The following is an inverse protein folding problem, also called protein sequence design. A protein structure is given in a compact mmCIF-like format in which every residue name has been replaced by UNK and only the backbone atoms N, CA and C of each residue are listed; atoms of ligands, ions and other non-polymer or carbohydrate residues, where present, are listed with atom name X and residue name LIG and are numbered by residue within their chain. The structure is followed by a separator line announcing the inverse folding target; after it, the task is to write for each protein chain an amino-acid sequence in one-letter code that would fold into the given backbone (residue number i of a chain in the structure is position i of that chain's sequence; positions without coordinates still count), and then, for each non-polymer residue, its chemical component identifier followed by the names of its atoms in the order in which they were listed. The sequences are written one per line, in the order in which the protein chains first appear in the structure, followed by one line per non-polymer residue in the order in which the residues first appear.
data_IF_248976558834
#
_entry.id   IF_248976558834
#
_cell.length_a   1.000
_cell.length_b   1.000
_cell.length_c   1.000
_cell.angle_alpha   90.00
_cell.angle_beta   90.00
_cell.angle_gamma   90.00
#
_symmetry.space_group_name_H-M   'P 1'
#
loop_
_entity.id
_entity.type
_entity.pdbx_description
1 polymer ?
#
# COMPACT_ATOMS: atom_id res chain seq x y z
N UNK A 1 -16.27 -14.10 -2.21
CA UNK A 1 -15.87 -15.56 -1.76
C UNK A 1 -14.97 -16.53 -2.76
N UNK A 2 -14.84 -15.75 -4.07
CA UNK A 2 -14.20 -16.69 -5.26
C UNK A 2 -12.76 -16.86 -4.71
N UNK A 3 -12.12 -15.64 -4.38
CA UNK A 3 -11.09 -15.54 -4.34
C UNK A 3 -10.23 -16.16 -3.11
N UNK A 4 -11.04 -16.38 -2.14
CA UNK A 4 -11.21 -16.38 -0.85
C UNK A 4 -10.76 -18.31 -1.07
N UNK A 5 -11.58 -18.60 -1.89
CA UNK A 5 -11.81 -20.32 -2.09
C UNK A 5 -10.35 -20.62 -3.46
N UNK A 6 -9.72 -19.54 -4.01
CA UNK A 6 -8.69 -19.84 -4.84
C UNK A 6 -7.31 -20.01 -3.69
N UNK A 7 -7.31 -18.95 -2.67
CA UNK A 7 -6.00 -18.74 -1.53
C UNK A 7 -6.02 -20.43 -0.70
N UNK A 8 -7.12 -20.72 -0.90
CA UNK A 8 -7.73 -22.13 -0.23
C UNK A 8 -7.09 -23.03 -0.67
N UNK A 9 -7.22 -22.79 -2.19
CA UNK A 9 -6.78 -24.40 -2.69
C UNK A 9 -5.81 -24.68 -2.98
N UNK A 10 -4.71 -23.16 -3.26
CA UNK A 10 -3.55 -23.45 -3.10
C UNK A 10 -2.70 -24.06 -1.72
N UNK A 11 -3.28 -23.92 -0.76
CA UNK A 11 -2.78 -23.70 0.97
C UNK A 11 -2.95 -25.40 0.94
N UNK A 12 -4.33 -25.87 0.35
CA UNK A 12 -4.84 -27.40 0.92
C UNK A 12 -4.29 -28.44 -0.01
N UNK A 13 -3.62 -27.94 -1.29
CA UNK A 13 -2.98 -29.13 -2.73
C UNK A 13 -2.19 -30.07 -1.58
N UNK A 14 -2.26 -30.86 -1.59
CA UNK A 14 -1.26 -31.77 -1.18
C UNK A 14 -0.03 -31.65 -2.03
N UNK A 15 0.76 -30.74 -1.67
CA UNK A 15 2.39 -30.66 -2.50
C UNK A 15 3.37 -31.25 -1.84
N UNK A 16 3.68 -32.23 -1.88
CA UNK A 16 5.31 -32.43 -0.96
C UNK A 16 6.34 -31.82 -0.88
N UNK A 17 6.53 -30.25 -1.81
CA UNK A 17 7.15 -29.32 -1.76
C UNK A 17 6.75 -28.00 -1.42
N UNK A 18 7.65 -27.67 -0.70
CA UNK A 18 7.03 -26.01 -0.19
C UNK A 18 6.57 -25.20 -1.75
N UNK A 19 5.56 -24.17 -1.13
CA UNK A 19 5.62 -22.89 -1.92
C UNK A 19 5.70 -21.68 -1.83
N UNK A 20 6.03 -20.59 -3.05
CA UNK A 20 6.04 -19.28 -2.45
C UNK A 20 4.61 -18.56 -2.42
N UNK A 21 4.02 -18.46 -0.82
CA UNK A 21 2.68 -17.82 -0.50
C UNK A 21 2.78 -16.50 -1.24
N UNK A 22 4.27 -15.26 -0.74
CA UNK A 22 3.94 -14.17 -1.42
C UNK A 22 3.79 -14.20 -2.54
N UNK A 23 4.11 -14.56 -3.68
CA UNK A 23 4.21 -14.47 -5.43
C UNK A 23 1.92 -15.11 -5.68
N UNK A 24 1.45 -16.36 -4.60
CA UNK A 24 0.06 -16.39 -4.28
C UNK A 24 -0.85 -15.67 -3.82
N UNK A 25 -0.05 -14.80 -3.32
CA UNK A 25 -1.29 -13.66 -2.16
C UNK A 25 -1.33 -12.58 -3.30
N UNK A 26 0.27 -11.99 -3.85
CA UNK A 26 0.35 -10.68 -4.12
C UNK A 26 -0.51 -10.95 -5.39
N UNK A 27 -0.29 -11.95 -6.11
CA UNK A 27 -1.48 -12.33 -7.38
C UNK A 27 -3.10 -12.15 -7.24
N UNK A 28 -3.33 -12.24 -6.24
CA UNK A 28 -4.71 -12.36 -5.61
C UNK A 28 -5.32 -11.44 -5.21
N UNK A 29 -4.42 -10.38 -4.50
CA UNK A 29 -4.25 -9.16 -4.33
C UNK A 29 -4.79 -7.94 -5.41
N UNK A 30 -3.28 -8.34 -6.30
CA UNK A 30 -3.57 -7.31 -7.97
C UNK A 30 -4.70 -7.67 -8.48
N UNK A 31 -5.20 -8.42 -8.38
CA UNK A 31 -6.67 -8.92 -9.14
C UNK A 31 -7.86 -8.42 -8.75
N UNK A 32 -7.74 -7.81 -7.45
CA UNK A 32 -8.67 -7.10 -6.91
C UNK A 32 -8.79 -5.20 -7.39
N UNK A 33 -7.58 -5.41 -7.32
CA UNK A 33 -6.72 -3.59 -7.50
C UNK A 33 -7.06 -3.41 -9.50
N UNK A 34 -6.52 -4.39 -9.71
CA UNK A 34 -6.67 -4.18 -11.38
C UNK A 34 -7.93 -4.34 -12.08
N UNK A 35 -8.49 -5.43 -10.85
CA UNK A 35 -10.77 -5.22 -11.53
C UNK A 35 -10.81 -4.09 -11.26
N UNK A 36 -10.70 -3.42 -9.69
CA UNK A 36 -11.29 -1.87 -9.55
C UNK A 36 -10.63 -1.08 -10.43
N UNK A 37 -9.39 -0.73 -11.09
CA UNK A 37 -9.07 -0.11 -11.52
C UNK A 37 -9.42 0.02 -12.69
N UNK A 38 -9.65 -0.98 -13.64
CA UNK A 38 -9.42 -1.51 -14.95
C UNK A 38 -10.40 -2.22 -16.10
N UNK A 39 -11.17 -3.08 -15.01
CA UNK A 39 -11.84 -3.94 -15.15
C UNK A 39 -11.31 -5.12 -15.60
N UNK A 40 -9.82 -5.36 -15.56
CA UNK A 40 -9.12 -6.40 -16.50
C UNK A 40 -8.48 -7.45 -15.15
N UNK A 41 -8.13 -8.53 -15.62
CA UNK A 41 -7.81 -9.50 -15.24
C UNK A 41 -6.93 -10.08 -15.91
N UNK A 42 -5.07 -10.39 -15.11
CA UNK A 42 -4.00 -11.05 -16.15
C UNK A 42 -3.82 -12.50 -15.36
N UNK A 43 -3.65 -13.07 -16.50
CA UNK A 43 -3.23 -14.31 -16.39
C UNK A 43 -1.75 -14.77 -14.88
N UNK A 44 -2.11 -15.52 -14.31
CA UNK A 44 -0.89 -15.12 -13.28
C UNK A 44 0.07 -15.79 -13.61
N UNK A 45 0.49 -16.35 -14.26
CA UNK A 45 1.79 -17.28 -15.27
C UNK A 45 2.12 -17.02 -16.64
N UNK A 46 1.44 -16.07 -17.39
CA UNK A 46 1.47 -15.22 -18.34
C UNK A 46 2.24 -14.00 -18.07
N UNK A 47 2.63 -13.23 -19.35
CA UNK A 47 3.85 -12.56 -19.63
C UNK A 47 3.41 -11.11 -18.40
N UNK A 48 2.64 -11.08 -18.29
CA UNK A 48 1.87 -9.52 -17.81
C UNK A 48 2.38 -9.47 -16.16
N UNK A 49 1.47 -10.22 -15.34
CA UNK A 49 1.87 -10.29 -14.12
C UNK A 49 3.16 -10.18 -13.22
N UNK A 50 4.02 -11.46 -13.68
CA UNK A 50 5.29 -11.62 -12.99
C UNK A 50 6.16 -9.91 -13.09
N UNK A 51 5.98 -9.73 -14.31
CA UNK A 51 6.66 -8.56 -15.00
C UNK A 51 6.13 -7.37 -14.08
N UNK A 52 4.65 -7.81 -13.76
CA UNK A 52 3.96 -6.71 -12.97
C UNK A 52 4.59 -6.29 -11.66
N UNK A 53 4.37 -7.85 -11.51
CA UNK A 53 5.11 -7.79 -9.62
C UNK A 53 6.43 -7.50 -9.49
N UNK A 54 7.32 -7.56 -10.30
CA UNK A 54 8.65 -7.15 -10.30
C UNK A 54 8.91 -5.94 -10.61
N UNK A 55 8.32 -5.60 -11.22
CA UNK A 55 8.16 -3.73 -11.59
C UNK A 55 7.86 -3.03 -10.24
N UNK A 56 6.90 -3.57 -9.74
CA UNK A 56 6.19 -2.51 -8.25
C UNK A 56 7.40 -3.11 -7.33
N UNK A 57 7.71 -4.42 -6.94
CA UNK A 57 8.64 -4.36 -6.05
C UNK A 57 9.76 -3.86 -6.15
N UNK A 58 10.26 -3.38 -7.47
CA UNK A 58 11.81 -2.84 -7.32
C UNK A 58 11.84 -1.26 -7.27
N UNK A 59 10.65 -0.93 -7.52
CA UNK A 59 9.99 0.37 -7.26
C UNK A 59 10.08 0.57 -6.04
N UNK A 60 9.57 -0.32 -5.47
CA UNK A 60 9.24 -0.05 -3.57
C UNK A 60 10.57 -0.37 -3.14
N UNK A 61 11.27 -1.14 -3.33
CA UNK A 61 12.36 -1.61 -2.43
C UNK A 61 13.74 0.26 -2.47
N UNK A 62 13.22 0.90 -3.50
CA UNK A 62 13.78 1.98 -3.49
C UNK A 62 13.38 3.09 -2.28
N UNK A 63 12.22 3.07 -1.87
CA UNK A 63 11.72 3.57 -1.00
C UNK A 63 11.59 2.40 0.91
N UNK A 64 11.80 1.34 0.72
CA UNK A 64 11.82 0.81 1.75
C UNK A 64 13.10 0.44 2.30
N UNK A 65 14.33 1.08 1.89
CA UNK A 65 15.54 0.25 2.26
C UNK A 65 16.22 2.14 2.61
N UNK A 66 17.31 1.73 2.89
CA UNK A 66 18.06 3.07 3.17
C UNK A 66 18.72 4.07 2.19
N UNK A 67 18.88 3.01 0.84
CA UNK A 67 18.83 4.20 -0.08
C UNK A 67 17.49 5.37 -0.06
N UNK A 68 16.58 5.26 0.40
CA UNK A 68 15.70 6.02 0.51
C UNK A 68 16.12 7.43 1.66
N UNK A 69 17.23 7.36 2.15
CA UNK A 69 17.67 8.06 3.23
C UNK A 69 18.23 8.92 2.60
N UNK A 70 19.45 8.19 1.39
CA UNK A 70 20.07 9.69 0.00
C UNK A 70 18.75 10.59 -0.25
N UNK A 71 19.49 11.97 0.23
CA UNK A 71 18.38 13.12 -0.83
C UNK A 71 19.25 13.76 -1.39
N UNK A 72 18.69 14.46 -2.47
CA UNK A 72 19.23 15.58 -2.96
C UNK A 72 19.77 14.66 -4.22
N UNK A 73 21.34 15.46 -4.27
CA UNK A 73 22.71 15.11 -5.16
C UNK A 73 22.86 13.71 -5.01
N UNK A 74 23.02 13.13 -3.70
CA UNK A 74 23.38 11.98 -4.06
C UNK A 74 22.59 10.80 -4.05
N UNK A 75 21.39 11.01 -4.15
CA UNK A 75 19.84 10.45 -4.64
C UNK A 75 20.03 9.78 -6.06
N UNK A 76 20.04 11.11 -6.58
CA UNK A 76 20.16 11.58 -8.34
C UNK A 76 21.56 10.65 -8.68
N UNK A 77 22.50 10.78 -8.09
CA UNK A 77 23.56 10.34 -8.66
C UNK A 77 23.86 8.58 -8.55
N UNK A 78 23.12 8.49 -7.35
CA UNK A 78 22.84 6.54 -7.43
C UNK A 78 22.27 5.83 -8.21
N UNK A 79 21.26 6.95 -8.89
CA UNK A 79 20.67 6.37 -10.03
C UNK A 79 21.19 5.87 -11.38
N UNK A 80 22.08 7.21 -11.47
CA UNK A 80 23.16 6.99 -12.60
C UNK A 80 24.22 5.93 -12.47
N UNK A 81 24.74 5.92 -11.50
CA UNK A 81 25.94 5.33 -11.42
C UNK A 81 25.79 3.33 -10.90
N UNK A 82 24.71 3.34 -10.11
CA UNK A 82 24.41 2.07 -9.54
C UNK A 82 23.81 1.47 -10.07
N UNK A 83 23.75 0.02 -10.05
CA UNK A 83 22.78 -0.84 -10.74
C UNK A 83 21.34 -1.19 -10.69
N UNK A 84 21.05 -0.61 -9.15
CA UNK A 84 19.41 -0.45 -9.04
C UNK A 84 18.80 0.24 -9.58
N UNK A 85 19.88 1.94 -10.31
CA UNK A 85 19.33 2.69 -11.05
C UNK A 85 18.24 2.09 -12.29
N UNK A 86 18.93 1.79 -12.89
CA UNK A 86 18.54 1.32 -13.94
C UNK A 86 17.45 -0.05 -13.91
N UNK A 87 17.76 -0.79 -12.85
CA UNK A 87 16.35 -2.14 -12.19
C UNK A 87 14.78 -0.69 -12.14
N UNK A 88 15.28 0.04 -11.77
CA UNK A 88 13.77 1.04 -11.34
C UNK A 88 13.53 2.06 -12.47
N UNK A 89 14.07 2.32 -13.35
CA UNK A 89 13.54 2.90 -15.02
C UNK A 89 13.35 1.56 -15.27
N UNK A 90 13.86 0.75 -15.59
CA UNK A 90 13.16 -0.22 -16.46
C UNK A 90 12.13 -0.33 -16.22
N UNK A 91 11.48 -0.85 -14.80
CA UNK A 91 10.76 -0.95 -13.84
C UNK A 91 9.77 0.16 -14.15
N UNK A 92 9.68 1.43 -14.00
CA UNK A 92 9.01 2.80 -14.05
C UNK A 92 8.22 2.69 -15.49
N UNK A 93 9.21 2.46 -16.66
CA UNK A 93 8.94 2.41 -18.07
C UNK A 93 7.79 0.84 -18.51
N UNK A 94 8.19 0.53 -17.77
CA UNK A 94 7.11 -0.60 -18.03
C UNK A 94 5.74 -0.69 -17.43
N UNK A 95 5.74 -0.18 -15.83
CA UNK A 95 4.29 0.65 -15.13
C UNK A 95 3.64 1.72 -15.83
N UNK A 96 4.20 2.53 -16.42
CA UNK A 96 4.07 3.74 -17.54
C UNK A 96 3.27 3.05 -18.69
N UNK A 97 3.53 2.30 -19.15
CA UNK A 97 3.18 1.39 -20.73
C UNK A 97 1.83 1.22 -20.13
N UNK A 98 2.09 -0.02 -19.27
CA UNK A 98 1.41 -0.83 -18.97
C UNK A 98 -0.38 -0.04 -18.72
N UNK A 99 0.26 1.15 -17.92
CA UNK A 99 -1.31 2.00 -17.55
C UNK A 99 -1.59 2.71 -18.83
N UNK A 100 -1.02 3.19 -18.97
CA UNK A 100 -1.19 4.06 -20.88
C UNK A 100 -1.90 3.14 -22.30
N UNK A 101 -1.39 1.75 -21.83
CA UNK A 101 -1.89 1.10 -22.93
C UNK A 101 -3.12 0.61 -22.62
N UNK A 102 -3.62 0.50 -21.55
CA UNK A 102 -5.21 0.29 -20.57
C UNK A 102 -5.95 1.72 -20.76
N UNK A 103 -5.35 2.42 -20.44
CA UNK A 103 -6.05 3.65 -20.49
C UNK A 103 -5.88 4.26 -21.87
N UNK A 104 -5.74 3.95 -22.78
CA UNK A 104 -5.80 4.14 -23.83
C UNK A 104 -7.17 3.65 -24.43
N UNK A 105 -7.09 2.28 -24.66
CA UNK A 105 -8.36 1.41 -24.86
C UNK A 105 -9.44 1.69 -23.66
N UNK A 106 -9.11 2.19 -22.62
CA UNK A 106 -10.40 2.62 -22.05
C UNK A 106 -11.01 3.89 -22.93
N UNK A 107 -10.24 4.74 -23.00
CA UNK A 107 -10.74 5.87 -24.17
C UNK A 107 -11.15 5.32 -25.22
N UNK A 108 -10.46 4.70 -26.37
CA UNK A 108 -11.15 4.27 -27.31
C UNK A 108 -12.85 3.44 -27.33
N UNK A 109 -12.44 2.54 -26.04
CA UNK A 109 -14.07 2.30 -25.95
C UNK A 109 -14.87 2.51 -25.00
N UNK A 110 -14.66 3.67 -24.60
CA UNK A 110 -15.90 4.47 -23.09
C UNK A 110 -17.42 5.04 -24.02
N UNK A 111 -17.79 4.25 -23.13
CA UNK A 111 -19.37 4.73 -23.09
C UNK A 111 -20.05 5.69 -21.81
N UNK A 112 -20.41 6.52 -22.06
CA UNK A 112 -21.24 7.42 -20.77
C UNK A 112 -22.57 6.43 -20.29
N UNK A 113 -22.78 5.49 -20.92
CA UNK A 113 -23.70 5.13 -20.08
C UNK A 113 -23.54 4.19 -19.55
N UNK A 114 -22.55 3.26 -19.48
CA UNK A 114 -22.09 2.03 -18.95
C UNK A 114 -20.06 1.94 -18.27
N UNK A 115 -20.08 2.55 -17.25
CA UNK A 115 -18.92 2.56 -16.48
C UNK A 115 -18.08 1.45 -15.93
N UNK A 116 -17.25 0.78 -16.80
CA UNK A 116 -16.99 -0.36 -16.01
C UNK A 116 -15.55 -0.14 -14.67
N UNK A 117 -15.28 0.80 -14.74
CA UNK A 117 -13.85 0.89 -13.60
C UNK A 117 -13.89 2.33 -13.13
N UNK A 118 -12.95 2.33 -12.39
CA UNK A 118 -12.66 3.70 -12.40
C UNK A 118 -12.43 4.60 -13.41
N UNK A 119 -11.37 4.18 -14.37
CA UNK A 119 -10.97 4.64 -15.09
C UNK A 119 -12.39 5.25 -16.05
N UNK A 120 -12.87 5.00 -16.51
CA UNK A 120 -14.34 5.10 -16.90
C UNK A 120 -14.93 6.19 -16.41
N UNK A 121 -15.02 5.94 -15.18
CA UNK A 121 -15.44 7.15 -14.13
C UNK A 121 -14.87 8.68 -13.68
N UNK A 122 -13.86 8.24 -14.37
CA UNK A 122 -12.73 9.19 -14.40
C UNK A 122 -12.76 10.14 -15.59
N UNK A 123 -13.33 9.28 -16.87
CA UNK A 123 -13.32 10.03 -17.71
C UNK A 123 -14.93 10.71 -18.26
N UNK A 124 -15.56 10.07 -17.25
CA UNK A 124 -17.03 10.25 -17.35
C UNK A 124 -17.19 11.80 -16.37
N UNK A 125 -16.21 12.45 -15.55
CA UNK A 125 -16.45 13.19 -14.76
C UNK A 125 -15.47 14.24 -15.75
N UNK A 126 -14.37 13.74 -16.76
CA UNK A 126 -13.76 15.04 -17.50
C UNK A 126 -15.00 15.20 -18.88
N UNK A 127 -15.52 14.25 -18.94
CA UNK A 127 -17.05 14.74 -19.78
C UNK A 127 -17.94 15.84 -19.06
N UNK A 128 -18.24 16.04 -18.44
CA UNK A 128 -19.37 16.54 -17.31
C UNK A 128 -18.34 18.16 -17.48
N UNK A 129 -17.02 17.80 -17.02
CA UNK A 129 -16.43 19.27 -16.29
C UNK A 129 -16.05 19.73 -18.03
N UNK A 130 -16.27 19.11 -18.78
CA UNK A 130 -16.01 19.83 -20.41
C UNK A 130 -17.24 20.34 -20.64
N UNK A 131 -18.34 19.57 -20.56
CA UNK A 131 -19.68 20.26 -21.14
C UNK A 131 -19.92 21.99 -20.32
N UNK A 132 -19.35 21.44 -18.71
CA UNK A 132 -20.15 22.69 -17.86
C UNK A 132 -18.72 23.94 -18.54
N UNK A 133 -17.71 23.49 -19.54
CA UNK A 133 -16.54 24.74 -19.85
C UNK A 133 -15.68 24.56 -18.41
N UNK A 134 -15.78 23.51 -17.41
CA UNK A 134 -14.65 23.84 -16.15
C UNK A 134 -13.49 22.37 -16.73
N UNK A 135 -13.29 22.11 -17.27
CA UNK A 135 -12.20 20.98 -17.72
C UNK A 135 -10.64 21.37 -17.43
N UNK A 136 -10.25 22.69 -17.59
CA UNK A 136 -9.16 23.47 -17.89
C UNK A 136 -9.12 23.64 -16.66
N UNK A 137 -9.58 24.63 -15.64
CA UNK A 137 -9.37 24.88 -14.34
C UNK A 137 -9.52 23.63 -13.50
N UNK A 138 -10.36 22.72 -13.78
CA UNK A 138 -10.41 21.42 -13.30
C UNK A 138 -8.98 20.67 -12.87
N UNK A 139 -9.17 19.77 -11.84
CA UNK A 139 -7.85 18.71 -11.14
C UNK A 139 -7.65 17.49 -12.37
N UNK A 140 -8.72 17.54 -13.29
CA UNK A 140 -8.92 16.18 -13.74
C UNK A 140 -8.21 16.03 -15.27
N UNK A 141 -7.01 15.71 -15.06
CA UNK A 141 -5.90 15.97 -16.33
C UNK A 141 -6.05 14.45 -16.84
N UNK A 142 -5.18 14.14 -17.99
CA UNK A 142 -4.78 12.94 -18.75
C UNK A 142 -3.74 12.40 -17.58
N UNK A 143 -3.00 13.46 -17.43
CA UNK A 143 -1.27 12.72 -16.68
C UNK A 143 -1.66 12.50 -15.15
N UNK A 144 -2.63 12.76 -14.38
CA UNK A 144 -3.41 12.44 -13.22
C UNK A 144 -3.72 11.48 -13.71
N UNK A 145 -5.11 10.81 -14.18
CA UNK A 145 -5.51 9.66 -14.13
C UNK A 145 -4.55 8.85 -14.58
N UNK A 146 -3.17 8.76 -15.49
CA UNK A 146 -2.00 7.88 -15.57
C UNK A 146 -1.43 7.86 -14.07
N UNK A 147 -0.89 8.80 -13.42
CA UNK A 147 -0.10 8.42 -12.17
C UNK A 147 -1.11 7.89 -11.03
N UNK A 148 -2.26 8.34 -11.00
CA UNK A 148 -3.30 7.96 -9.82
C UNK A 148 -3.81 6.13 -10.53
N UNK A 149 -3.83 5.85 -11.61
CA UNK A 149 -3.79 4.70 -12.34
C UNK A 149 -2.14 3.91 -11.55
N UNK A 150 -1.01 4.13 -11.97
CA UNK A 150 0.12 3.61 -11.81
C UNK A 150 0.34 3.38 -9.90
N UNK A 151 -0.42 4.82 -8.93
CA UNK A 151 0.20 4.92 -7.70
C UNK A 151 -0.58 3.71 -7.16
N UNK A 152 -2.19 3.87 -7.80
CA UNK A 152 -3.00 2.73 -6.76
C UNK A 152 -2.73 1.90 -7.33
N UNK A 153 -1.95 1.56 -8.60
CA UNK A 153 -1.92 -0.63 -8.90
C UNK A 153 -0.14 -0.53 -8.08
N UNK A 154 0.05 0.27 -8.32
CA UNK A 154 1.87 -0.20 -7.21
C UNK A 154 1.21 -0.26 -5.50
N UNK A 155 0.70 0.77 -5.16
CA UNK A 155 0.63 0.46 -3.74
C UNK A 155 -0.32 -0.65 -3.67
N UNK A 156 -1.43 -0.60 -4.19
CA UNK A 156 -2.72 -2.10 -3.90
C UNK A 156 -2.10 -3.20 -4.09
N UNK A 157 -1.20 -3.42 -5.10
CA UNK A 157 -0.51 -4.76 -5.04
C UNK A 157 0.24 -4.93 -3.77
N UNK A 158 1.44 -4.28 -3.70
CA UNK A 158 2.76 -4.97 -2.48
C UNK A 158 2.20 -5.07 -1.61
N UNK A 159 1.71 -3.39 -0.63
CA UNK A 159 1.39 -2.90 0.47
C UNK A 159 0.48 -4.46 1.24
N UNK A 160 -0.51 -4.88 0.55
CA UNK A 160 -1.61 -5.31 1.15
C UNK A 160 -1.04 -7.07 1.30
N UNK A 161 -0.17 -7.70 0.22
CA UNK A 161 0.64 -8.94 0.01
C UNK A 161 1.69 -9.05 0.90
N UNK A 162 2.43 -7.98 1.16
CA UNK A 162 3.44 -7.89 2.50
C UNK A 162 2.72 -8.03 4.05
N UNK A 163 1.28 -7.44 3.92
CA UNK A 163 0.72 -7.22 5.11
C UNK A 163 0.08 -8.88 5.46
N UNK A 164 -0.30 -9.25 4.48
CA UNK A 164 -0.86 -10.79 4.77
C UNK A 164 -0.03 -11.73 5.02
N UNK A 165 1.07 -11.51 4.05
CA UNK A 165 2.25 -12.47 4.10
C UNK A 165 2.88 -12.26 5.74
N UNK A 166 3.11 -10.80 6.26
CA UNK A 166 3.76 -10.96 7.67
C UNK A 166 2.64 -11.64 8.56
N UNK A 167 1.38 -10.59 8.05
CA UNK A 167 0.31 -11.49 9.35
C UNK A 167 0.43 -13.08 9.36
N UNK A 168 0.36 -14.03 8.29
CA UNK A 168 0.31 -15.31 8.17
C UNK A 168 2.24 -15.99 9.15
N UNK A 169 2.62 -15.04 8.61
CA UNK A 169 4.19 -15.50 8.95
C UNK A 169 4.32 -15.87 10.49
N UNK A 170 3.52 -14.22 11.14
CA UNK A 170 3.67 -14.35 12.91
C UNK A 170 2.43 -15.92 12.87
N UNK A 171 1.17 -15.37 12.91
CA UNK A 171 0.29 -16.36 13.14
C UNK A 171 0.76 -18.44 13.05
N UNK A 172 1.59 -18.18 12.37
CA UNK A 172 2.40 -19.43 12.32
C UNK A 172 3.41 -19.84 13.44
N UNK A 173 3.58 -19.48 14.16
CA UNK A 173 4.48 -19.04 15.24
C UNK A 173 3.41 -19.51 16.31
N UNK A 174 1.95 -19.26 16.30
CA UNK A 174 1.31 -19.05 17.84
C UNK A 174 -0.32 -20.00 17.48
N UNK A 175 0.01 -21.53 17.00
CA UNK A 175 -1.37 -21.73 16.27
C UNK A 175 -1.76 -22.17 17.23
N UNK A 176 -1.49 -22.53 19.02
CA UNK A 176 -2.94 -22.62 19.94
C UNK A 176 -4.02 -21.28 20.51
N UNK A 177 -2.92 -20.13 20.22
CA UNK A 177 -3.76 -18.67 20.05
C UNK A 177 -4.58 -18.22 19.25
N UNK A 178 -4.76 -18.59 17.80
CA UNK A 178 -5.37 -18.60 16.49
C UNK A 178 -7.00 -18.33 16.70
N UNK A 179 -7.84 -19.48 17.48
CA UNK A 179 -8.76 -19.28 18.46
C UNK A 179 -9.37 -18.02 18.80
N UNK A 180 -8.63 -17.22 19.43
CA UNK A 180 -9.09 -16.01 20.46
C UNK A 180 -9.36 -14.87 19.59
N UNK A 181 -10.45 -14.59 19.90
CA UNK A 181 -11.21 -13.37 19.47
C UNK A 181 -10.39 -12.01 18.83
N UNK A 182 -9.54 -12.14 20.03
CA UNK A 182 -8.78 -10.97 20.27
C UNK A 182 -7.23 -11.08 19.48
N UNK A 183 -7.13 -12.14 19.06
CA UNK A 183 -5.78 -12.75 18.06
C UNK A 183 -5.58 -11.33 17.08
N UNK A 184 -6.24 -11.56 16.10
CA UNK A 184 -6.22 -10.70 15.12
C UNK A 184 -5.71 -8.97 15.29
N UNK A 185 -5.71 -9.06 16.18
CA UNK A 185 -5.28 -7.03 16.87
C UNK A 185 -4.38 -7.07 17.42
N UNK A 186 -3.65 -8.38 18.09
CA UNK A 186 -2.38 -8.30 18.51
C UNK A 186 -1.08 -9.05 17.15
N UNK A 187 -1.63 -9.66 16.38
CA UNK A 187 -1.59 -9.50 15.44
C UNK A 187 -0.92 -8.44 14.06
N UNK A 188 -2.13 -7.64 14.44
CA UNK A 188 -1.59 -6.67 13.59
C UNK A 188 -0.97 -5.76 14.14
N UNK A 189 -0.91 -5.93 15.53
CA UNK A 189 0.28 -4.97 16.36
C UNK A 189 1.68 -5.33 16.22
N UNK A 190 1.39 -7.10 16.40
CA UNK A 190 3.33 -7.40 16.43
C UNK A 190 3.90 -7.42 15.32
N UNK A 191 3.14 -7.59 13.99
CA UNK A 191 3.61 -8.11 12.59
C UNK A 191 3.14 -7.24 12.04
N UNK A 192 3.99 -6.01 12.13
CA UNK A 192 3.92 -4.65 11.49
C UNK A 192 4.52 -5.10 10.20
N UNK A 193 4.54 -4.84 8.68
CA UNK A 193 4.54 -4.85 7.78
C UNK A 193 5.48 -3.13 7.58
N UNK A 194 5.12 -2.50 8.03
CA UNK A 194 6.48 -1.13 8.05
C UNK A 194 6.35 -0.51 9.53
N UNK A 195 7.80 -0.22 9.55
CA UNK A 195 7.89 0.81 10.90
C UNK A 195 7.73 2.32 11.02
N UNK A 196 7.60 2.40 9.66
CA UNK A 196 7.20 3.98 9.57
C UNK A 196 5.71 4.86 9.38
N UNK A 197 5.50 5.87 8.93
CA UNK A 197 3.95 6.09 8.14
C UNK A 197 4.98 6.38 7.04
N UNK A 198 4.59 7.06 5.84
CA UNK A 198 4.61 7.80 4.85
C UNK A 198 4.86 9.33 5.52
N UNK A 199 6.04 9.91 4.72
CA UNK A 199 6.58 10.94 5.12
C UNK A 199 5.18 11.78 4.87
N UNK A 200 5.10 13.10 5.75
CA UNK A 200 4.57 14.19 5.96
C UNK A 200 5.46 15.16 5.77
N UNK A 201 4.82 16.31 5.80
CA UNK A 201 5.59 17.76 5.14
C UNK A 201 4.32 18.62 5.22
N UNK A 202 5.10 19.62 6.43
CA UNK A 202 4.53 21.10 6.85
C UNK A 202 4.32 22.32 6.21
N UNK A 203 3.13 22.51 5.73
CA UNK A 203 3.09 23.84 4.65
C UNK A 203 3.07 25.16 5.25
N UNK A 204 3.18 24.78 6.86
CA UNK A 204 3.50 26.23 7.55
C UNK A 204 4.28 26.10 8.71
N UNK A 205 5.27 26.47 9.50
CA UNK A 205 6.19 26.41 10.96
C UNK A 205 4.73 25.82 11.90
N UNK A 206 5.66 25.35 12.62
CA UNK A 206 4.45 24.81 13.78
C UNK A 206 5.36 24.52 15.10
N UNK A 207 5.12 24.36 16.46
CA UNK A 207 5.42 24.29 17.63
C UNK A 207 4.92 22.61 18.27
N UNK A 208 5.01 21.50 18.38
CA UNK A 208 4.81 20.51 18.78
C UNK A 208 5.57 20.06 20.18
N UNK A 209 4.79 19.78 21.24
CA UNK A 209 5.72 19.65 22.39
C UNK A 209 6.58 20.37 23.01
N UNK A 210 6.45 21.76 22.63
CA UNK A 210 7.29 23.11 22.99
C UNK A 210 8.52 22.75 22.10
N UNK A 211 8.52 22.04 21.11
CA UNK A 211 9.47 22.21 19.44
C UNK A 211 9.00 22.32 18.64
N UNK A 212 10.33 23.68 18.25
CA UNK A 212 10.00 24.62 16.37
C UNK A 212 10.04 23.34 15.81
N UNK A 213 8.93 23.42 14.81
CA UNK A 213 8.89 22.33 13.44
C UNK A 213 8.83 23.73 12.62
N UNK A 214 10.26 23.89 11.55
CA UNK A 214 9.80 24.66 10.54
C UNK A 214 8.97 24.05 9.37
N UNK A 215 8.50 25.44 8.68
CA UNK A 215 8.32 25.34 7.48
C UNK A 215 9.10 23.92 6.35
N UNK A 216 8.12 23.24 5.83
CA UNK A 216 8.68 22.26 4.82
C UNK A 216 9.80 21.15 5.32
N UNK A 217 9.58 20.84 6.97
CA UNK A 217 10.06 19.63 7.41
C UNK A 217 9.71 18.56 7.15
N UNK A 218 9.90 17.04 7.09
CA UNK A 218 9.73 15.79 6.72
C UNK A 218 9.37 15.30 8.02
N UNK A 219 8.20 15.02 8.06
CA UNK A 219 7.71 14.09 9.54
C UNK A 219 7.45 12.84 9.21
N UNK A 220 7.98 12.02 10.07
CA UNK A 220 7.79 10.50 9.92
C UNK A 220 7.52 10.05 11.21
N UNK A 221 6.59 9.09 11.23
CA UNK A 221 5.83 8.31 12.13
C UNK A 221 6.25 7.09 12.65
N UNK A 222 7.04 7.09 13.86
CA UNK A 222 7.81 5.80 14.03
C UNK A 222 6.62 4.50 14.77
N UNK A 223 6.11 3.93 13.63
CA UNK A 223 4.69 3.05 13.83
C UNK A 223 5.52 2.22 14.88
N UNK A 224 6.67 1.32 14.98
CA UNK A 224 7.46 0.46 15.80
C UNK A 224 7.51 0.76 16.98
N UNK A 225 7.80 2.26 17.27
CA UNK A 225 7.68 2.71 18.47
C UNK A 225 6.29 2.67 19.46
N UNK A 226 5.45 2.98 18.38
CA UNK A 226 4.02 2.80 19.00
C UNK A 226 3.63 2.06 19.65
N UNK A 227 3.74 1.10 18.68
CA UNK A 227 3.52 -0.38 19.03
C UNK A 227 4.21 -1.02 19.65
N UNK A 228 5.50 -0.65 20.27
CA UNK A 228 6.28 -1.73 20.98
C UNK A 228 6.44 -0.39 22.00
N UNK A 229 5.33 0.40 22.38
CA UNK A 229 5.88 1.53 23.99
C UNK A 229 5.40 0.60 24.94
N UNK A 230 6.08 -0.22 26.30
CA UNK A 230 5.97 -0.71 26.96
C UNK A 230 4.42 0.12 27.86
N UNK A 231 4.60 1.76 27.85
CA UNK A 231 3.68 1.83 28.93
C UNK A 231 2.25 1.76 28.17
N UNK A 232 2.15 1.50 27.38
CA UNK A 232 1.22 0.73 26.07
C UNK A 232 0.66 -0.63 25.97
N UNK A 233 1.71 -1.25 25.59
CA UNK A 233 1.74 -2.52 25.67
C UNK A 233 2.77 -3.31 26.65
N UNK A 234 2.77 -3.85 27.76
CA UNK A 234 3.55 -4.34 29.03
C UNK A 234 4.31 -5.34 28.19
N UNK A 235 5.71 -5.58 28.26
CA UNK A 235 6.02 -6.90 27.23
C UNK A 235 5.57 -6.64 26.12
N UNK A 236 6.13 -5.52 25.51
CA UNK A 236 5.47 -5.36 23.65
C UNK A 236 5.74 -6.36 22.77
N UNK A 237 7.16 -7.39 23.27
CA UNK A 237 7.63 -8.16 22.48
C UNK A 237 7.11 -10.12 22.41
N UNK A 238 6.65 -9.76 23.49
CA UNK A 238 5.36 -10.80 23.82
C UNK A 238 4.21 -10.98 23.25
N UNK A 239 3.74 -11.82 22.34
CA UNK A 239 2.56 -12.29 21.83
C UNK A 239 1.39 -12.33 22.88
N UNK A 240 0.75 -11.68 23.06
CA UNK A 240 -0.08 -11.96 23.84
C UNK A 240 -2.24 -11.23 23.65
N UNK A 241 -3.12 -12.33 22.95
CA UNK A 241 -4.11 -11.91 22.75
C UNK A 241 -5.00 -10.79 23.95
N UNK A 242 -4.77 -11.80 24.99
CA UNK A 242 -5.13 -11.46 26.45
C UNK A 242 -4.82 -9.95 26.69
N UNK A 243 -4.14 -9.07 25.90
CA UNK A 243 -4.56 -8.12 26.14
C UNK A 243 -5.94 -6.98 26.03
N UNK A 244 -5.83 -7.85 24.67
CA UNK A 244 -7.74 -7.08 24.49
C UNK A 244 -8.40 -7.48 24.89
N UNK A 245 -8.48 -8.19 25.74
CA UNK A 245 -9.70 -9.63 26.51
C UNK A 245 -10.50 -8.90 27.58
N UNK A 246 -9.69 -8.29 28.60
CA UNK A 246 -10.02 -7.02 29.90
C UNK A 246 -11.23 -5.99 29.54
N UNK A 247 -11.57 -5.49 30.09
CA UNK A 247 -12.54 -4.27 30.86
C UNK A 247 -11.93 -3.13 30.58
N UNK A 248 -10.76 -3.20 30.46
CA UNK A 248 -9.93 -1.55 30.69
C UNK A 248 -9.36 -1.43 29.48
N UNK A 249 -8.98 -2.21 28.30
CA UNK A 249 -8.56 -1.37 26.85
C UNK A 249 -9.77 -0.77 26.73
N UNK A 250 -9.81 0.15 26.63
CA UNK A 250 -10.29 1.02 25.56
C UNK A 250 -9.58 0.85 24.59
N UNK A 251 -10.91 0.27 23.58
CA UNK A 251 -10.04 0.99 21.76
C UNK A 251 -9.74 2.04 21.98
N UNK A 252 -8.96 2.01 22.03
CA UNK A 252 -8.38 3.52 22.03
C UNK A 252 -9.28 4.43 20.79
N UNK A 253 -10.22 5.78 21.79
CA UNK A 253 -10.78 6.50 21.45
C UNK A 253 -9.30 6.66 20.15
N UNK A 254 -10.43 7.02 18.84
CA UNK A 254 -8.85 6.85 17.99
C UNK A 254 -8.13 7.98 17.28
N UNK A 255 -7.95 8.53 18.56
CA UNK A 255 -6.66 9.62 18.88
C UNK A 255 -6.83 10.05 20.28
N UNK A 256 -5.73 9.52 21.24
CA UNK A 256 -6.06 9.82 22.42
C UNK A 256 -6.05 11.04 22.76
N UNK A 257 -7.29 11.14 23.47
CA UNK A 257 -7.08 12.95 23.07
C UNK A 257 -6.68 14.34 24.24
N UNK A 258 -5.17 13.74 24.77
CA UNK A 258 -4.02 13.98 25.08
C UNK A 258 -3.15 14.70 23.51
N UNK A 259 -3.63 14.49 22.40
CA UNK A 259 -2.89 14.54 21.15
C UNK A 259 -3.88 15.27 20.18
N UNK A 260 -4.85 15.39 20.77
CA UNK A 260 -6.37 16.84 19.92
C UNK A 260 -6.55 17.66 20.54
N UNK A 261 -6.06 17.81 21.97
CA UNK A 261 -5.80 19.11 23.30
C UNK A 261 -4.86 20.28 22.88
N UNK A 262 -3.93 19.91 21.96
CA UNK A 262 -3.03 20.75 21.08
C UNK A 262 -3.11 21.72 20.04
N UNK A 263 -3.97 21.56 19.45
CA UNK A 263 -4.36 22.11 18.31
C UNK A 263 -5.69 23.12 18.06
N UNK A 264 -6.20 23.70 19.65
CA UNK A 264 -7.23 24.34 19.17
C UNK A 264 -6.96 25.92 19.42
#
# INVERSE_FOLDING_TARGET
MRKLKFLKKICIRPKTQPTNINFHVTYAVNSVITQILFAKKFDKYGPIFPKLAKSVHDLIAVFADQRFMLVGLPFRLSFRVLPWGSEVEEGRAFLKKFASDIIEDHVRTFDPNNLRDYVDSYLYERKNLEEKGELEQSSFTMERLLAISMNMTMEGTDSVGETICSLLTEAAKHPEEQKKKAFIQELFRIAQAFNNTTHYCNFEETTIQGFRIPKRSIIVGNLWSINNDPELFPNPSKFDPNRYLGENLKVMDPIPSAWVKETA
#
